data_IF_511528301142
#
_entry.id   IF_511528301142
#
_cell.length_a   1.000
_cell.length_b   1.000
_cell.length_c   1.000
_cell.angle_alpha   90.00
_cell.angle_beta   90.00
_cell.angle_gamma   90.00
#
_symmetry.space_group_name_H-M   'P 1'
#
loop_
_entity.id
_entity.type
_entity.pdbx_description
1 polymer ?
#
# COMPACT_ATOMS: atom_id res chain seq x y z
N UNK A 1 14.97 6.64 16.74
CA UNK A 1 13.44 7.04 15.26
C UNK A 1 14.15 6.63 14.30
N UNK A 2 13.15 6.87 12.77
CA UNK A 2 14.13 6.42 11.81
C UNK A 2 14.44 5.11 11.24
N UNK A 3 14.61 4.50 11.87
CA UNK A 3 14.74 2.65 11.45
C UNK A 3 13.38 2.32 10.99
N UNK A 4 11.94 2.64 11.50
CA UNK A 4 10.92 2.15 10.46
C UNK A 4 11.36 2.50 9.34
N UNK A 5 11.89 3.97 8.81
CA UNK A 5 11.52 4.48 7.64
C UNK A 5 12.56 3.72 6.42
N UNK A 6 13.96 3.26 7.18
CA UNK A 6 15.19 2.28 6.83
C UNK A 6 14.08 1.55 5.91
N UNK A 7 13.18 0.57 6.60
CA UNK A 7 12.37 -0.77 6.19
C UNK A 7 11.56 -0.41 5.00
N UNK A 8 10.98 0.43 5.45
CA UNK A 8 10.20 0.90 3.98
C UNK A 8 10.57 1.56 3.02
N UNK A 9 12.24 1.75 2.87
CA UNK A 9 12.91 1.90 1.66
C UNK A 9 13.43 0.70 1.09
N UNK A 10 13.61 -0.52 2.00
CA UNK A 10 14.00 -1.93 1.87
C UNK A 10 13.70 -1.86 0.01
N UNK A 11 12.70 -1.63 -0.14
CA UNK A 11 12.05 -1.63 -1.68
C UNK A 11 12.92 -1.17 -2.87
N UNK A 12 13.53 -0.07 -2.45
CA UNK A 12 14.32 1.14 -3.37
C UNK A 12 15.20 0.72 -3.09
N UNK A 13 16.21 0.36 -1.92
CA UNK A 13 17.83 0.22 -1.79
C UNK A 13 18.29 -1.28 -1.52
N UNK A 14 17.31 -2.36 -1.38
CA UNK A 14 17.96 -3.40 -0.76
C UNK A 14 18.42 -3.50 0.58
N UNK A 15 18.98 -4.79 0.92
CA UNK A 15 19.33 -4.61 2.37
C UNK A 15 20.61 -4.89 2.54
N UNK A 16 21.69 -4.18 1.26
CA UNK A 16 23.20 -4.53 1.43
C UNK A 16 22.98 -3.04 1.74
N UNK A 17 22.80 -1.92 1.30
CA UNK A 17 23.20 -0.72 1.47
C UNK A 17 22.86 -0.06 2.52
N UNK A 18 21.54 -0.35 2.92
CA UNK A 18 20.72 0.21 4.13
C UNK A 18 21.87 -0.39 5.43
N UNK A 19 21.92 -1.61 5.47
CA UNK A 19 23.42 -2.00 6.78
C UNK A 19 24.42 -1.73 6.84
N UNK A 20 25.08 -1.38 4.97
CA UNK A 20 26.52 -1.06 5.22
C UNK A 20 25.95 0.66 6.09
N UNK A 21 25.54 1.41 5.30
CA UNK A 21 25.29 2.91 5.50
C UNK A 21 24.90 3.00 6.83
N UNK A 22 23.92 2.10 7.63
CA UNK A 22 23.95 2.26 9.08
C UNK A 22 25.21 1.79 10.19
N UNK A 23 25.75 0.65 10.03
CA UNK A 23 26.74 0.04 10.63
C UNK A 23 28.21 1.04 10.94
N UNK A 24 28.50 1.62 9.29
CA UNK A 24 29.56 1.99 8.91
C UNK A 24 29.10 3.44 9.65
N UNK A 25 28.34 4.17 9.30
CA UNK A 25 28.16 5.56 9.13
C UNK A 25 27.34 6.14 10.31
N UNK A 26 26.10 5.80 10.00
CA UNK A 26 24.62 6.82 10.84
C UNK A 26 25.07 6.16 12.26
N UNK A 27 25.30 5.01 12.80
CA UNK A 27 25.46 4.25 14.12
C UNK A 27 26.55 4.74 14.57
N UNK A 28 27.70 4.61 14.09
CA UNK A 28 29.27 5.32 15.20
C UNK A 28 28.96 7.01 15.66
N UNK A 29 28.09 7.71 14.09
CA UNK A 29 27.76 9.10 14.61
C UNK A 29 26.72 9.15 15.56
N UNK A 30 25.43 8.64 15.52
CA UNK A 30 25.03 8.52 16.38
C UNK A 30 25.45 8.63 17.99
N UNK A 31 26.14 7.39 18.38
CA UNK A 31 27.06 7.13 19.70
C UNK A 31 27.81 8.06 19.70
N UNK A 32 28.64 8.71 19.11
CA UNK A 32 29.90 9.89 18.98
C UNK A 32 28.55 11.15 19.25
N UNK A 33 27.67 11.29 18.74
CA UNK A 33 26.83 12.85 19.32
C UNK A 33 26.70 12.95 20.36
N UNK A 34 25.52 11.28 20.70
CA UNK A 34 24.71 11.42 22.27
C UNK A 34 25.99 11.32 23.26
N UNK A 35 27.36 10.95 23.40
CA UNK A 35 27.73 10.73 24.15
C UNK A 35 28.61 12.30 24.28
N UNK A 36 29.07 12.85 23.22
CA UNK A 36 28.97 14.42 23.26
C UNK A 36 28.06 14.92 24.04
N UNK A 37 26.90 14.75 23.65
CA UNK A 37 25.95 15.46 24.17
C UNK A 37 25.57 14.91 25.90
N UNK A 38 26.23 14.17 26.08
CA UNK A 38 26.02 13.21 27.56
C UNK A 38 27.16 14.19 28.37
N UNK A 39 28.11 14.44 27.93
CA UNK A 39 29.58 15.06 28.17
C UNK A 39 29.12 16.16 28.41
N UNK A 40 28.61 17.09 27.73
CA UNK A 40 28.32 18.53 27.96
C UNK A 40 27.22 19.12 28.88
N UNK A 41 26.19 18.17 28.60
CA UNK A 41 24.84 18.14 29.90
C UNK A 41 25.70 18.11 31.62
N UNK A 42 26.87 17.36 31.46
CA UNK A 42 27.46 16.66 32.73
C UNK A 42 28.37 17.85 33.18
N UNK A 43 28.50 18.78 32.38
CA UNK A 43 29.83 19.99 32.76
C UNK A 43 28.76 21.27 32.24
N UNK A 44 27.68 21.31 31.93
CA UNK A 44 26.80 22.29 31.89
C UNK A 44 25.69 21.64 31.92
N UNK A 45 24.72 21.97 33.38
CA UNK A 45 23.44 21.39 33.07
C UNK A 45 22.29 22.28 31.98
N UNK A 46 22.72 23.38 32.30
CA UNK A 46 22.24 24.85 31.62
C UNK A 46 21.69 24.07 29.90
N UNK A 47 22.81 23.17 29.21
CA UNK A 47 22.77 22.87 27.90
C UNK A 47 21.82 21.74 27.56
N UNK A 48 20.51 21.22 28.32
CA UNK A 48 19.87 19.81 28.74
C UNK A 48 18.66 21.27 27.59
N UNK A 49 18.63 22.16 27.53
CA UNK A 49 17.26 23.40 26.70
C UNK A 49 17.76 22.58 25.03
N UNK A 50 19.09 22.48 24.51
CA UNK A 50 19.31 22.84 23.12
C UNK A 50 20.95 21.82 23.52
N UNK A 51 20.84 20.75 23.36
CA UNK A 51 21.89 19.83 23.41
C UNK A 51 22.90 20.11 22.67
N UNK A 52 22.62 19.56 21.22
CA UNK A 52 23.33 19.81 19.62
C UNK A 52 23.36 20.67 19.45
N UNK A 53 22.86 21.86 19.67
CA UNK A 53 23.16 23.40 18.97
C UNK A 53 24.03 23.93 19.78
N UNK A 54 24.42 23.59 21.31
CA UNK A 54 25.24 23.83 21.87
C UNK A 54 26.50 23.36 21.85
N UNK A 55 26.65 22.00 21.36
CA UNK A 55 27.51 21.32 21.47
C UNK A 55 28.61 21.64 20.07
N UNK A 56 27.98 22.62 19.15
CA UNK A 56 28.71 23.25 18.20
C UNK A 56 29.56 24.35 18.47
N UNK A 57 30.31 24.60 18.22
CA UNK A 57 31.30 25.83 18.04
C UNK A 57 30.15 27.19 17.75
N UNK A 58 30.47 28.28 18.28
CA UNK A 58 29.61 29.78 17.74
C UNK A 58 29.40 29.44 16.03
N UNK A 59 31.15 29.33 14.90
CA UNK A 59 31.03 29.45 14.20
C UNK A 59 29.88 28.47 13.33
N UNK A 60 30.13 27.31 13.56
CA UNK A 60 29.21 26.01 13.21
C UNK A 60 27.91 26.01 13.44
N UNK A 61 27.56 26.97 14.32
CA UNK A 61 25.72 26.83 14.61
C UNK A 61 24.87 27.43 13.46
N UNK A 62 25.15 28.40 12.88
CA UNK A 62 24.34 28.74 11.77
C UNK A 62 24.55 27.72 10.55
N UNK A 63 25.89 27.03 9.96
CA UNK A 63 25.68 26.07 8.76
C UNK A 63 25.27 24.56 9.66
N UNK A 64 25.13 24.18 10.74
CA UNK A 64 24.03 23.18 11.35
C UNK A 64 22.88 23.47 11.19
N UNK A 65 22.67 24.73 11.91
CA UNK A 65 21.37 24.62 11.92
C UNK A 65 20.69 24.76 9.95
N UNK A 66 21.58 25.45 8.95
CA UNK A 66 21.27 25.03 7.52
C UNK A 66 21.14 23.50 7.50
N UNK A 67 22.18 22.68 7.35
CA UNK A 67 22.24 21.45 7.62
C UNK A 67 20.98 20.48 8.29
N UNK A 68 20.71 20.90 9.07
CA UNK A 68 19.86 20.35 9.99
C UNK A 68 18.10 20.58 9.52
N UNK A 69 18.28 21.96 8.52
CA UNK A 69 16.68 21.84 8.01
C UNK A 69 16.96 21.39 6.70
N UNK A 70 17.96 21.49 6.11
CA UNK A 70 17.83 20.53 5.11
C UNK A 70 17.70 19.24 4.88
N UNK A 71 18.54 18.39 6.41
CA UNK A 71 17.87 16.69 7.02
C UNK A 71 16.59 17.01 6.83
N UNK A 72 15.47 17.83 7.42
CA UNK A 72 14.09 17.16 7.97
C UNK A 72 13.53 17.36 7.07
N UNK A 73 13.90 18.91 5.61
CA UNK A 73 13.02 18.30 4.32
C UNK A 73 13.31 17.37 3.82
N UNK A 74 14.76 16.57 3.43
CA UNK A 74 15.06 15.08 3.00
C UNK A 74 14.04 14.32 4.09
N UNK A 75 14.45 14.22 5.27
CA UNK A 75 13.64 12.56 5.95
C UNK A 75 12.03 13.02 5.61
N UNK A 76 11.18 14.68 5.72
CA UNK A 76 9.94 14.77 5.24
C UNK A 76 9.18 13.96 3.81
N UNK A 77 10.27 13.91 2.97
CA UNK A 77 10.13 14.09 1.60
C UNK A 77 10.30 12.51 1.46
N UNK A 78 11.03 11.72 2.36
CA UNK A 78 11.02 9.94 2.44
C UNK A 78 10.06 9.53 3.08
N UNK A 79 9.17 10.45 4.11
CA UNK A 79 8.11 10.00 4.27
C UNK A 79 6.95 9.95 4.25
N UNK A 80 6.46 11.47 3.19
CA UNK A 80 5.84 11.13 1.93
C UNK A 80 5.70 10.24 1.08
N UNK A 81 7.04 10.02 0.68
CA UNK A 81 6.98 8.76 -0.70
C UNK A 81 6.59 7.69 -0.10
N UNK A 82 7.33 7.09 1.24
CA UNK A 82 6.62 5.78 1.81
C UNK A 82 5.00 5.90 2.32
N UNK A 83 4.56 7.03 2.51
CA UNK A 83 3.02 6.78 2.33
C UNK A 83 2.04 7.20 1.54
N UNK A 84 2.87 7.31 0.53
CA UNK A 84 2.43 6.95 -1.12
C UNK A 84 2.05 5.84 -1.47
N UNK A 85 3.66 4.76 -1.02
CA UNK A 85 3.69 3.51 -0.92
C UNK A 85 2.65 2.69 -0.45
N UNK A 86 2.41 2.97 0.77
CA UNK A 86 1.38 1.86 1.69
C UNK A 86 0.11 2.26 1.20
N UNK A 87 -0.06 3.35 0.51
CA UNK A 87 -1.68 3.86 0.06
C UNK A 87 -1.71 3.69 -1.07
N UNK A 88 -0.66 3.25 -2.20
CA UNK A 88 -1.35 1.77 -3.04
C UNK A 88 -1.12 0.84 -2.94
N UNK A 89 -0.53 -0.03 -1.89
CA UNK A 89 -0.53 -1.42 -1.43
C UNK A 89 -1.90 -1.48 -0.70
N UNK A 90 -2.26 -0.43 -0.18
CA UNK A 90 -3.99 -0.61 0.60
C UNK A 90 -4.56 -0.35 -0.13
N UNK A 91 -4.66 0.16 -1.91
CA UNK A 91 -5.33 0.50 -2.72
C UNK A 91 -5.68 -1.13 -3.58
N UNK A 92 -4.50 -2.03 -3.41
CA UNK A 92 -4.07 -3.33 -4.03
C UNK A 92 -4.87 -3.98 -3.00
N UNK A 93 -4.72 -3.92 -1.72
CA UNK A 93 -5.51 -5.08 -0.94
C UNK A 93 -6.71 -4.48 -0.99
N UNK A 94 -7.46 -3.88 -1.46
CA UNK A 94 -8.54 -2.95 -1.42
C UNK A 94 -9.39 -2.07 -0.40
N UNK A 95 -8.06 -2.21 0.69
CA UNK A 95 -8.74 -1.33 1.97
C UNK A 95 -8.94 0.17 1.41
N UNK A 96 -8.39 0.90 0.43
CA UNK A 96 -8.81 1.93 0.11
C UNK A 96 -9.42 2.19 -1.28
N UNK A 97 -10.40 3.03 -1.50
CA UNK A 97 -10.40 3.36 -3.01
C UNK A 97 -9.35 3.68 -3.90
N UNK A 98 -9.75 3.36 -4.44
CA UNK A 98 -8.83 3.43 -6.38
C UNK A 98 -8.70 4.77 -6.42
N UNK A 99 -7.89 5.43 -6.47
CA UNK A 99 -7.19 6.94 -5.95
C UNK A 99 -6.31 6.94 -7.48
N UNK A 100 -6.15 8.74 -8.21
CA UNK A 100 -5.22 8.44 -9.43
C UNK A 100 -3.76 8.67 -8.66
N UNK A 101 -3.10 7.07 -9.06
CA UNK A 101 -1.58 7.30 -9.04
C UNK A 101 -1.04 8.08 -10.23
N UNK A 102 -0.16 9.07 -9.85
CA UNK A 102 1.03 9.81 -10.88
C UNK A 102 2.13 9.46 -10.85
N UNK A 103 2.88 8.53 -11.70
CA UNK A 103 4.11 7.85 -12.35
C UNK A 103 5.03 9.38 -12.42
N UNK A 104 6.01 9.60 -11.91
CA UNK A 104 6.73 10.77 -11.93
C UNK A 104 7.82 10.53 -12.89
N UNK A 105 8.16 8.92 -12.34
CA UNK A 105 9.78 8.24 -13.39
C UNK A 105 9.11 7.34 -14.33
N UNK A 106 9.68 6.91 -15.05
CA UNK A 106 9.08 5.73 -16.19
C UNK A 106 10.53 4.86 -16.00
N UNK A 107 11.64 5.01 -15.08
CA UNK A 107 12.33 3.71 -15.02
C UNK A 107 12.31 3.30 -13.46
N UNK A 108 11.44 4.23 -12.26
CA UNK A 108 11.77 3.93 -11.24
C UNK A 108 10.12 3.40 -10.30
N UNK A 109 9.49 2.22 -10.15
CA UNK A 109 8.13 2.15 -10.20
C UNK A 109 7.94 2.63 -8.69
N UNK A 110 8.91 2.71 -8.09
CA UNK A 110 8.52 3.77 -6.40
C UNK A 110 8.18 5.56 -6.50
N UNK A 111 8.70 6.00 -7.17
CA UNK A 111 8.88 7.41 -7.57
C UNK A 111 7.14 7.41 -8.23
N UNK A 112 6.21 7.45 -7.55
CA UNK A 112 4.72 7.35 -7.60
C UNK A 112 3.95 8.83 -6.70
N UNK A 113 3.30 9.48 -7.32
CA UNK A 113 2.96 11.04 -6.70
C UNK A 113 0.86 10.09 -6.68
N UNK A 114 0.60 10.48 -5.13
CA UNK A 114 -0.95 10.26 -4.90
C UNK A 114 -1.43 11.66 -4.71
N UNK A 115 -2.29 12.44 -5.45
CA UNK A 115 -2.97 13.95 -5.15
C UNK A 115 -3.40 13.96 -3.67
N UNK A 116 -4.70 12.52 -3.49
CA UNK A 116 -5.14 12.97 -2.58
C UNK A 116 -4.35 12.22 -1.18
N UNK A 117 -3.31 11.91 -1.23
CA UNK A 117 -2.19 11.60 0.01
C UNK A 117 -1.91 12.68 0.50
N UNK A 118 -1.11 13.06 -0.47
CA UNK A 118 -0.58 14.16 -0.42
C UNK A 118 -1.50 15.83 0.56
N UNK A 119 -2.34 15.92 0.22
CA UNK A 119 -3.47 16.62 0.43
C UNK A 119 -3.89 16.49 1.73
N UNK A 120 -4.43 15.21 2.18
CA UNK A 120 -4.57 14.86 3.15
C UNK A 120 -3.28 14.93 4.57
N UNK A 121 -2.12 14.56 3.76
CA UNK A 121 -1.04 14.58 4.77
C UNK A 121 -0.40 16.23 5.17
N UNK A 122 -0.97 17.02 3.95
CA UNK A 122 -0.76 18.44 4.73
C UNK A 122 -1.55 18.74 5.51
N UNK A 123 -3.06 18.68 5.07
CA UNK A 123 -4.33 18.87 6.36
C UNK A 123 -3.66 18.42 7.60
N UNK A 124 -2.77 17.60 7.72
CA UNK A 124 -2.69 16.43 9.08
C UNK A 124 -1.89 17.58 9.51
N UNK A 125 -1.10 18.09 8.73
CA UNK A 125 0.35 17.93 9.19
C UNK A 125 0.16 19.92 10.00
N UNK A 126 -0.82 20.55 9.27
CA UNK A 126 -1.32 22.13 9.51
C UNK A 126 -2.16 22.07 11.04
N UNK A 127 -3.13 20.81 10.97
CA UNK A 127 -3.61 20.79 12.35
C UNK A 127 -2.87 20.27 13.29
N UNK A 128 -1.80 19.26 13.19
CA UNK A 128 -1.06 18.82 14.13
C UNK A 128 -0.19 20.33 14.26
N UNK A 129 0.44 21.12 13.86
CA UNK A 129 0.92 22.77 14.36
C UNK A 129 0.07 23.33 14.73
N UNK A 130 -1.22 23.75 14.51
CA UNK A 130 -1.87 24.64 15.34
C UNK A 130 -2.38 23.91 16.48
N UNK A 131 -2.62 22.50 16.68
CA UNK A 131 -3.10 21.76 17.97
C UNK A 131 -2.02 21.96 18.88
N UNK A 132 -0.44 21.02 18.70
CA UNK A 132 0.31 21.04 19.76
C UNK A 132 0.96 22.60 19.88
N UNK A 133 1.52 23.46 18.85
CA UNK A 133 1.99 24.66 19.09
C UNK A 133 3.70 24.97 19.51
N UNK A 134 3.73 23.60 20.32
CA UNK A 134 5.04 23.33 21.13
C UNK A 134 5.90 22.08 20.38
N UNK A 135 6.99 22.33 19.81
CA UNK A 135 7.58 20.86 19.98
C UNK A 135 7.81 19.77 20.70
N UNK A 136 7.81 19.72 22.09
CA UNK A 136 7.90 19.17 23.32
C UNK A 136 6.66 17.85 23.10
N UNK A 137 5.43 18.65 23.10
CA UNK A 137 4.39 17.97 22.72
C UNK A 137 4.32 17.30 21.71
N UNK A 138 4.48 17.83 20.47
CA UNK A 138 4.56 17.00 19.12
C UNK A 138 6.27 15.80 19.24
N UNK A 139 7.00 15.97 19.93
CA UNK A 139 7.48 14.95 20.57
C UNK A 139 7.25 13.67 21.40
N UNK A 140 6.49 14.24 22.37
CA UNK A 140 5.12 13.20 23.10
C UNK A 140 4.65 12.34 21.84
N UNK A 141 3.50 13.35 21.46
CA UNK A 141 2.72 12.20 20.13
C UNK A 141 3.31 11.81 19.58
N UNK A 142 4.38 11.31 19.12
CA UNK A 142 5.12 10.77 17.69
C UNK A 142 5.81 9.95 18.97
N UNK A 143 6.11 9.74 19.84
CA UNK A 143 7.02 8.77 21.14
C UNK A 143 5.96 7.70 21.21
N UNK A 144 4.97 7.53 20.88
CA UNK A 144 4.13 6.56 21.39
C UNK A 144 3.20 5.89 20.54
N UNK A 145 3.53 6.72 18.99
CA UNK A 145 3.21 5.96 17.64
C UNK A 145 4.02 5.37 17.34
N UNK A 146 5.52 5.65 17.71
CA UNK A 146 6.63 4.63 17.46
C UNK A 146 7.24 3.58 17.64
N UNK A 147 6.83 3.73 19.60
CA UNK A 147 6.77 2.53 20.38
C UNK A 147 5.83 1.54 19.70
N UNK A 148 4.41 2.17 19.81
CA UNK A 148 3.61 1.02 19.54
C UNK A 148 3.64 0.23 18.12
N UNK A 149 4.26 1.06 17.08
CA UNK A 149 4.63 0.38 16.18
C UNK A 149 6.02 -0.72 16.40
N UNK A 150 6.78 -0.50 16.54
CA UNK A 150 7.67 -1.37 17.27
C UNK A 150 7.10 -2.31 18.43
N UNK A 151 6.67 -2.12 19.22
CA UNK A 151 5.71 -3.38 19.38
C UNK A 151 5.31 -4.49 18.33
N UNK A 152 3.89 -3.44 17.58
CA UNK A 152 3.33 -4.77 16.75
C UNK A 152 4.52 -5.47 15.81
N UNK A 153 5.75 -4.97 15.01
CA UNK A 153 6.67 -5.31 14.19
C UNK A 153 7.44 -6.31 15.06
N UNK A 154 7.73 -6.31 16.02
CA UNK A 154 8.70 -7.08 16.98
C UNK A 154 7.51 -8.23 16.90
N UNK A 155 6.20 -8.19 17.25
CA UNK A 155 5.15 -9.20 17.13
C UNK A 155 4.79 -9.70 16.01
N UNK A 156 4.68 -9.22 14.97
CA UNK A 156 4.63 -9.83 13.57
C UNK A 156 6.41 -10.55 13.56
N UNK A 157 7.06 -10.37 13.66
CA UNK A 157 8.33 -11.00 13.53
C UNK A 157 8.22 -11.94 14.23
N UNK A 158 7.71 -12.14 14.58
CA UNK A 158 7.94 -13.76 15.78
C UNK A 158 7.06 -14.44 14.45
N UNK A 159 5.65 -14.51 14.17
CA UNK A 159 5.33 -15.22 12.83
C UNK A 159 6.22 -15.14 11.70
N UNK A 160 6.78 -14.42 11.29
CA UNK A 160 8.11 -14.69 10.09
C UNK A 160 8.79 -15.19 10.56
N UNK A 161 9.61 -15.54 11.76
CA UNK A 161 10.64 -16.05 12.35
C UNK A 161 10.29 -17.92 12.24
N UNK A 162 9.04 -17.89 12.92
CA UNK A 162 8.45 -19.17 12.52
C UNK A 162 7.32 -19.66 11.88
N UNK A 163 6.87 -19.23 11.34
CA UNK A 163 5.92 -19.75 9.94
C UNK A 163 6.46 -19.73 8.95
N UNK A 164 7.36 -18.39 8.51
CA UNK A 164 8.61 -18.05 7.30
C UNK A 164 8.90 -18.56 7.28
N UNK A 165 10.12 -18.58 8.35
CA UNK A 165 11.88 -19.08 8.54
C UNK A 165 11.43 -20.50 8.87
N UNK A 166 10.59 -20.88 9.25
CA UNK A 166 10.18 -22.61 9.98
C UNK A 166 11.05 -22.89 10.91
N UNK A 167 11.79 -22.05 11.98
CA UNK A 167 12.53 -21.97 12.84
C UNK A 167 11.78 -22.73 14.24
N UNK A 168 12.05 -23.49 15.12
CA UNK A 168 11.15 -23.82 15.96
C UNK A 168 11.24 -23.11 17.44
N UNK A 169 9.79 -23.44 17.81
CA UNK A 169 9.22 -22.12 18.67
C UNK A 169 9.91 -21.73 20.04
N UNK A 170 10.80 -22.31 20.45
CA UNK A 170 11.39 -22.16 21.38
C UNK A 170 12.93 -21.29 21.09
N UNK A 171 13.35 -21.08 20.06
CA UNK A 171 14.15 -20.23 19.25
C UNK A 171 13.36 -19.53 18.52
N UNK A 172 12.15 -18.74 18.45
CA UNK A 172 11.71 -17.93 18.03
C UNK A 172 11.21 -16.91 19.28
N UNK A 173 10.42 -17.56 20.32
CA UNK A 173 10.27 -16.82 21.59
C UNK A 173 11.53 -16.49 22.34
N UNK A 174 12.63 -16.73 22.06
CA UNK A 174 13.71 -16.49 22.81
C UNK A 174 14.15 -15.67 21.86
N UNK A 175 14.54 -15.25 20.55
CA UNK A 175 14.88 -13.88 19.85
C UNK A 175 13.91 -13.13 19.99
N UNK A 176 12.91 -13.25 20.05
CA UNK A 176 11.32 -11.95 19.90
C UNK A 176 11.23 -11.73 21.05
N UNK A 177 11.09 -12.56 21.70
CA UNK A 177 10.77 -11.89 23.65
C UNK A 177 11.59 -11.25 24.33
N UNK A 178 13.09 -11.29 23.89
CA UNK A 178 13.82 -10.30 24.46
C UNK A 178 13.48 -8.92 23.76
N UNK A 179 13.42 -8.89 22.68
CA UNK A 179 12.96 -7.51 22.01
C UNK A 179 11.82 -6.85 22.25
N UNK A 180 10.73 -7.65 22.19
CA UNK A 180 9.65 -7.68 22.91
C UNK A 180 9.29 -7.01 24.39
N UNK A 181 10.10 -7.47 25.09
CA UNK A 181 10.63 -7.24 26.61
C UNK A 181 10.81 -5.61 26.13
N UNK A 182 11.89 -5.41 25.65
CA UNK A 182 12.24 -3.95 25.78
C UNK A 182 11.68 -2.83 25.17
N UNK A 183 10.54 -3.58 24.17
CA UNK A 183 9.56 -2.60 23.55
C UNK A 183 8.09 -2.22 23.69
N UNK A 184 7.88 -3.50 24.67
CA UNK A 184 6.87 -3.24 25.99
C UNK A 184 7.26 -2.30 26.96
N UNK A 185 8.56 -2.28 27.33
CA UNK A 185 8.85 -1.11 28.34
C UNK A 185 9.01 -0.10 27.55
N UNK A 186 9.73 0.21 26.86
CA UNK A 186 9.59 1.39 26.26
C UNK A 186 8.31 2.33 25.77
N UNK A 187 7.52 1.13 25.45
CA UNK A 187 5.75 1.47 25.48
C UNK A 187 5.39 1.89 26.22
N UNK A 188 5.28 0.91 27.32
CA UNK A 188 4.95 1.72 28.70
C UNK A 188 5.22 2.78 29.33
N UNK A 189 6.60 3.25 28.92
CA UNK A 189 6.88 4.98 29.22
C UNK A 189 6.56 5.77 28.70
N UNK A 190 6.26 5.56 27.63
CA UNK A 190 5.64 6.73 26.65
C UNK A 190 4.33 6.53 26.75
N UNK A 191 3.51 5.44 26.93
CA UNK A 191 2.06 5.43 26.98
C UNK A 191 1.42 6.24 28.28
N UNK A 192 1.90 6.66 29.61
CA UNK A 192 2.24 7.96 30.29
C UNK A 192 1.89 9.29 29.81
N UNK A 193 2.52 9.27 28.46
CA UNK A 193 2.08 10.83 27.75
C UNK A 193 1.29 10.86 26.50
N UNK A 194 0.15 9.68 27.29
CA UNK A 194 -1.62 9.30 26.20
C UNK A 194 -2.27 10.83 26.23
N UNK A 195 -2.12 11.23 27.40
CA UNK A 195 -3.13 12.41 27.68
C UNK A 195 -2.15 13.82 27.58
N UNK A 196 -0.73 14.03 27.30
CA UNK A 196 -0.45 14.88 27.06
C UNK A 196 -0.25 15.20 25.50
N UNK A 197 -0.96 14.57 24.85
CA UNK A 197 -0.78 14.62 23.06
C UNK A 197 -0.80 12.95 22.33
N UNK A 198 -0.81 11.79 22.83
CA UNK A 198 -0.57 10.79 22.53
C UNK A 198 -1.91 10.03 21.98
N UNK A 199 -3.02 10.61 22.36
CA UNK A 199 -4.57 10.57 21.72
C UNK A 199 -4.25 10.83 20.96
N UNK A 200 -3.91 11.90 20.18
CA UNK A 200 -3.78 12.41 19.12
C UNK A 200 -3.43 11.67 17.68
N UNK A 201 -2.37 10.96 17.71
CA UNK A 201 -2.11 10.14 16.82
C UNK A 201 -2.83 8.77 16.55
N UNK A 202 -3.19 8.44 18.15
CA UNK A 202 -4.09 6.70 18.34
C UNK A 202 -5.36 7.43 17.44
N UNK A 203 -6.12 8.64 17.99
CA UNK A 203 -7.27 8.66 16.66
C UNK A 203 -7.22 9.03 15.64
N UNK A 204 -6.00 9.57 14.89
CA UNK A 204 -5.88 9.62 13.71
C UNK A 204 -5.58 8.02 12.93
N UNK A 205 -4.96 7.14 13.68
CA UNK A 205 -5.07 5.64 13.45
C UNK A 205 -6.38 5.04 13.22
N UNK A 206 -7.05 5.34 14.37
CA UNK A 206 -8.53 4.55 14.48
C UNK A 206 -9.03 5.50 13.50
N UNK A 207 -9.10 6.21 12.90
CA UNK A 207 -9.72 6.93 11.98
C UNK A 207 -9.72 6.40 10.39
N UNK A 208 -8.64 6.28 10.34
CA UNK A 208 -8.08 6.04 9.19
C UNK A 208 -8.22 4.19 8.83
N UNK A 209 -8.39 3.62 9.79
CA UNK A 209 -9.01 2.52 9.89
C UNK A 209 -10.10 1.64 9.64
N UNK A 210 -11.17 2.98 10.51
CA UNK A 210 -12.59 3.31 10.36
C UNK A 210 -13.11 2.99 9.18
N UNK A 211 -12.04 3.83 8.45
CA UNK A 211 -12.37 3.94 7.19
C UNK A 211 -12.30 2.66 5.75
N UNK A 212 -10.44 2.35 6.69
CA UNK A 212 -10.19 1.41 5.65
C UNK A 212 -11.16 0.27 5.32
N UNK A 213 -11.43 -0.18 6.65
CA UNK A 213 -12.22 -1.63 7.27
C UNK A 213 -13.75 -1.02 6.48
N UNK A 214 -14.80 0.23 7.11
CA UNK A 214 -16.03 0.15 6.31
C UNK A 214 -15.70 -0.10 4.84
N UNK A 215 -14.48 0.85 4.35
CA UNK A 215 -14.37 0.51 2.30
C UNK A 215 -14.07 -0.87 2.27
N UNK A 216 -13.26 -1.88 2.81
CA UNK A 216 -13.28 -3.08 2.38
C UNK A 216 -14.64 -4.19 2.71
N UNK A 217 -15.45 -3.49 3.72
CA UNK A 217 -17.07 -4.33 4.32
C UNK A 217 -18.22 -3.74 2.87
N UNK A 218 -17.95 -2.75 2.59
CA UNK A 218 -18.79 -1.81 1.31
C UNK A 218 -18.45 -2.92 0.53
N UNK A 219 -17.55 -3.04 0.05
CA UNK A 219 -16.72 -3.98 -0.97
C UNK A 219 -17.40 -5.11 -1.20
N UNK A 220 -17.10 -5.92 0.06
CA UNK A 220 -17.52 -7.39 0.16
C UNK A 220 -19.03 -7.64 -0.09
N UNK A 221 -19.58 -6.66 0.45
CA UNK A 221 -21.57 -6.65 0.53
C UNK A 221 -21.54 -6.32 -0.87
N UNK A 222 -21.02 -5.24 -1.76
CA UNK A 222 -21.62 -4.87 -3.24
C UNK A 222 -20.85 -6.42 -3.72
N UNK A 223 -20.02 -7.08 -3.56
CA UNK A 223 -19.71 -8.32 -4.09
C UNK A 223 -20.54 -8.90 -3.67
N UNK A 224 -20.99 -9.99 -2.74
CA UNK A 224 -21.98 -10.64 -2.16
C UNK A 224 -23.62 -9.92 -3.21
N UNK A 225 -24.36 -8.99 -3.24
CA UNK A 225 -25.40 -8.53 -3.60
C UNK A 225 -25.17 -8.45 -5.36
N UNK A 226 -23.88 -8.34 -5.62
CA UNK A 226 -24.07 -8.80 -7.63
C UNK A 226 -23.84 -10.13 -7.80
N UNK A 227 -23.77 -11.33 -6.83
CA UNK A 227 -23.59 -12.62 -7.16
C UNK A 227 -24.95 -12.79 -7.09
N UNK A 228 -25.72 -12.69 -5.98
CA UNK A 228 -27.02 -12.49 -5.55
C UNK A 228 -28.24 -12.78 -6.95
N UNK A 229 -27.55 -11.39 -7.75
CA UNK A 229 -28.37 -11.00 -8.94
C UNK A 229 -27.67 -11.62 -10.24
N UNK A 230 -26.49 -12.20 -10.19
CA UNK A 230 -25.46 -12.89 -11.50
C UNK A 230 -26.36 -13.97 -11.92
N UNK A 231 -25.80 -14.25 -13.59
CA UNK A 231 -26.29 -14.91 -14.20
C UNK A 231 -24.75 -15.58 -14.54
N UNK A 232 -25.29 -16.94 -14.71
CA UNK A 232 -24.04 -17.27 -14.65
C UNK A 232 -23.41 -17.61 -15.92
N UNK A 233 -22.58 -17.28 -16.66
CA UNK A 233 -21.81 -16.87 -17.74
C UNK A 233 -21.64 -17.95 -18.62
N UNK A 234 -21.43 -19.26 -18.46
CA UNK A 234 -21.70 -20.54 -19.41
C UNK A 234 -23.19 -20.73 -19.31
N UNK A 235 -24.19 -20.90 -18.35
CA UNK A 235 -25.38 -20.88 -18.53
C UNK A 235 -26.07 -20.04 -19.97
N UNK A 236 -25.73 -18.21 -19.42
CA UNK A 236 -25.72 -17.34 -20.46
C UNK A 236 -25.35 -17.33 -21.81
N UNK A 237 -24.29 -17.92 -22.28
CA UNK A 237 -23.75 -18.02 -23.49
C UNK A 237 -24.68 -19.25 -24.32
N UNK A 238 -25.06 -20.58 -23.71
CA UNK A 238 -25.51 -21.59 -24.07
C UNK A 238 -26.80 -20.92 -24.03
N UNK A 239 -27.74 -19.91 -23.60
CA UNK A 239 -28.89 -19.51 -24.35
C UNK A 239 -28.93 -18.93 -25.75
N UNK A 240 -27.86 -18.15 -25.61
CA UNK A 240 -27.67 -16.79 -26.49
C UNK A 240 -27.26 -18.15 -27.60
N UNK A 241 -26.04 -18.84 -28.01
CA UNK A 241 -25.89 -19.41 -28.89
C UNK A 241 -26.57 -20.11 -29.45
N UNK A 242 -28.23 -20.82 -28.80
CA UNK A 242 -28.86 -21.41 -28.88
C UNK A 242 -29.74 -20.36 -30.46
N UNK A 243 -29.75 -19.39 -30.55
CA UNK A 243 -30.38 -18.55 -31.32
C UNK A 243 -29.54 -17.45 -31.44
N UNK A 244 -28.01 -17.40 -32.10
CA UNK A 244 -26.89 -16.89 -32.06
C UNK A 244 -27.09 -15.45 -32.98
N UNK A 245 -26.82 -14.18 -31.95
CA UNK A 245 -27.04 -12.74 -32.75
C UNK A 245 -26.09 -12.45 -33.30
N UNK A 246 -26.41 -11.62 -34.40
CA UNK A 246 -24.93 -11.54 -35.48
C UNK A 246 -23.77 -10.81 -34.92
N UNK A 247 -22.83 -11.83 -35.63
CA UNK A 247 -21.51 -11.16 -35.21
C UNK A 247 -20.86 -10.12 -36.06
N UNK A 248 -20.10 -9.21 -35.58
CA UNK A 248 -19.25 -8.13 -35.91
C UNK A 248 -17.22 -8.64 -35.74
N UNK A 249 -16.68 -8.15 -36.95
CA UNK A 249 -15.59 -8.14 -36.57
C UNK A 249 -15.00 -7.83 -35.48
N UNK A 250 -13.38 -8.34 -35.23
CA UNK A 250 -13.09 -7.70 -33.98
C UNK A 250 -12.72 -8.50 -32.49
N UNK A 251 -12.33 -7.67 -31.87
CA UNK A 251 -12.52 -8.31 -30.10
C UNK A 251 -13.16 -7.56 -29.16
N UNK A 252 -14.55 -8.33 -28.88
CA UNK A 252 -14.50 -7.24 -27.15
C UNK A 252 -13.83 -8.11 -25.98
N UNK A 253 -13.62 -7.50 -25.33
CA UNK A 253 -13.13 -7.65 -23.83
C UNK A 253 -13.57 -6.74 -22.30
N UNK A 254 -14.44 -8.08 -22.07
CA UNK A 254 -15.46 -7.73 -21.25
C UNK A 254 -15.37 -7.88 -19.78
N UNK A 255 -14.59 -6.75 -18.79
CA UNK A 255 -14.26 -6.67 -17.02
C UNK A 255 -15.58 -7.27 -16.44
N UNK A 256 -14.89 -8.49 -15.73
CA UNK A 256 -16.26 -8.79 -14.88
C UNK A 256 -15.74 -9.05 -13.61
N UNK A 257 -15.87 -8.05 -12.42
CA UNK A 257 -15.74 -7.96 -11.15
C UNK A 257 -15.64 -9.55 -10.63
N UNK A 258 -16.50 -10.68 -10.59
CA UNK A 258 -16.24 -11.90 -10.48
C UNK A 258 -16.17 -12.98 -11.38
N UNK A 259 -15.30 -13.67 -11.31
CA UNK A 259 -15.33 -15.09 -12.08
C UNK A 259 -16.54 -15.50 -12.10
N UNK A 260 -16.98 -16.43 -13.58
CA UNK A 260 -17.95 -17.12 -14.30
C UNK A 260 -19.34 -16.42 -14.49
N UNK A 261 -19.23 -15.22 -13.49
CA UNK A 261 -20.77 -14.35 -14.18
C UNK A 261 -20.43 -13.10 -15.03
N UNK A 262 -22.13 -13.38 -15.51
CA UNK A 262 -22.22 -12.43 -16.95
C UNK A 262 -22.25 -11.00 -16.71
N UNK A 263 -21.14 -10.62 -17.34
CA UNK A 263 -20.53 -8.52 -17.03
C UNK A 263 -22.10 -8.36 -17.74
N UNK A 264 -22.24 -6.81 -17.07
CA UNK A 264 -23.58 -6.57 -17.00
C UNK A 264 -23.39 -5.52 -18.18
N UNK A 265 -22.20 -4.86 -18.50
CA UNK A 265 -21.76 -4.09 -20.03
C UNK A 265 -22.29 -5.14 -21.31
N UNK A 266 -22.29 -6.62 -20.95
CA UNK A 266 -22.77 -7.97 -22.27
C UNK A 266 -23.90 -7.67 -22.00
N UNK A 267 -24.97 -7.74 -21.37
CA UNK A 267 -26.30 -7.54 -21.05
C UNK A 267 -26.69 -6.61 -21.77
N UNK A 268 -26.11 -5.39 -21.44
CA UNK A 268 -26.40 -4.20 -21.84
C UNK A 268 -26.22 -3.95 -23.56
N UNK A 269 -25.05 -4.75 -23.79
CA UNK A 269 -24.37 -4.20 -25.26
C UNK A 269 -25.45 -5.47 -26.15
N UNK A 270 -26.09 -6.09 -25.57
CA UNK A 270 -26.72 -7.47 -26.15
C UNK A 270 -28.21 -6.88 -26.12
N UNK A 271 -28.60 -5.92 -25.54
CA UNK A 271 -29.70 -5.23 -25.07
C UNK A 271 -30.23 -3.92 -26.57
N UNK A 272 -29.14 -3.42 -26.19
CA UNK A 272 -29.40 -2.04 -27.32
C UNK A 272 -28.55 -2.60 -28.74
N UNK A 273 -27.54 -2.91 -28.90
CA UNK A 273 -26.93 -3.22 -30.28
C UNK A 273 -27.19 -4.37 -31.04
N UNK A 274 -27.35 -5.70 -30.05
CA UNK A 274 -28.26 -6.50 -30.70
C UNK A 274 -26.58 -7.26 -31.30
N UNK A 275 -25.82 -7.37 -30.90
CA UNK A 275 -24.86 -7.52 -31.48
C UNK A 275 -23.86 -8.37 -30.44
N UNK A 276 -22.90 -9.23 -31.49
CA UNK A 276 -21.46 -10.48 -30.69
C UNK A 276 -20.53 -9.61 -31.36
N UNK A 277 -19.14 -9.88 -30.91
CA UNK A 277 -18.21 -10.00 -31.58
C UNK A 277 -17.82 -11.26 -32.05
N UNK A 278 -16.69 -11.42 -32.76
CA UNK A 278 -15.97 -12.40 -33.17
C UNK A 278 -15.26 -13.20 -32.07
N UNK A 279 -14.72 -12.07 -31.33
CA UNK A 279 -14.11 -13.18 -29.99
C UNK A 279 -14.23 -11.87 -29.17
N UNK A 280 -14.51 -12.90 -27.98
CA UNK A 280 -15.20 -12.15 -26.85
C UNK A 280 -14.19 -12.81 -25.69
N UNK A 281 -13.59 -12.13 -25.08
CA UNK A 281 -12.93 -11.83 -23.82
C UNK A 281 -13.92 -12.00 -22.54
N UNK A 282 -13.83 -12.70 -21.65
CA UNK A 282 -14.04 -12.13 -20.16
C UNK A 282 -13.38 -12.62 -19.13
N UNK A 283 -13.02 -11.21 -18.96
CA UNK A 283 -11.78 -10.76 -18.05
C UNK A 283 -11.77 -10.16 -16.32
N UNK A 284 -11.42 -11.14 -16.04
CA UNK A 284 -11.33 -11.11 -14.49
C UNK A 284 -9.85 -11.01 -13.82
N UNK A 285 -9.84 -9.32 -12.94
CA UNK A 285 -8.68 -9.51 -12.76
C UNK A 285 -8.62 -9.53 -11.09
N UNK A 286 -7.88 -10.74 -10.42
CA UNK A 286 -7.20 -10.99 -8.88
C UNK A 286 -6.39 -10.43 -8.58
N UNK A 287 -6.46 -9.91 -7.25
CA UNK A 287 -4.96 -9.05 -6.93
C UNK A 287 -4.96 -10.21 -5.63
N UNK A 288 -3.19 -10.61 -5.13
CA UNK A 288 -3.07 -11.99 -4.37
C UNK A 288 -2.25 -11.15 -3.26
N UNK A 289 -1.97 -11.77 -2.24
CA UNK A 289 -1.15 -11.21 -1.06
C UNK A 289 -0.16 -11.26 -1.41
N UNK A 290 0.69 -11.97 -2.47
CA UNK A 290 2.04 -12.52 -2.13
C UNK A 290 2.42 -11.26 -3.25
N UNK A 291 4.02 -11.06 -2.83
CA UNK A 291 4.75 -9.87 -3.63
C UNK A 291 4.75 -9.80 -5.10
N UNK A 292 4.88 -11.10 -6.03
CA UNK A 292 4.83 -10.71 -7.59
C UNK A 292 4.14 -12.02 -7.62
N UNK A 293 3.41 -12.67 -8.57
CA UNK A 293 2.59 -13.50 -9.46
C UNK A 293 3.54 -13.67 -10.25
N UNK A 294 4.51 -14.99 -10.26
CA UNK A 294 4.73 -15.70 -11.50
C UNK A 294 4.41 -15.53 -12.90
N UNK A 295 4.96 -15.61 -13.92
CA UNK A 295 4.71 -14.79 -15.21
C UNK A 295 3.95 -16.03 -15.88
N UNK A 296 3.79 -17.21 -15.25
CA UNK A 296 3.32 -18.27 -15.59
C UNK A 296 2.39 -18.26 -14.82
N UNK A 297 1.87 -18.01 -13.73
CA UNK A 297 0.58 -17.71 -13.17
C UNK A 297 0.05 -16.70 -13.11
N UNK A 298 0.46 -15.69 -14.60
CA UNK A 298 -0.17 -14.51 -14.42
C UNK A 298 -1.19 -14.25 -14.83
N UNK A 299 -1.40 -15.41 -16.01
CA UNK A 299 -2.93 -15.39 -17.05
C UNK A 299 -3.47 -16.73 -16.68
N UNK A 300 -4.42 -17.00 -16.65
CA UNK A 300 -5.09 -18.47 -16.53
C UNK A 300 -6.45 -18.37 -17.72
N UNK A 301 -6.52 -18.98 -18.94
CA UNK A 301 -7.28 -19.40 -19.81
C UNK A 301 -8.07 -20.48 -19.76
N UNK A 302 -9.27 -20.09 -20.15
CA UNK A 302 -10.45 -21.27 -20.33
C UNK A 302 -11.24 -21.09 -21.27
N UNK A 303 -11.34 -22.23 -22.39
CA UNK A 303 -12.14 -22.57 -23.37
C UNK A 303 -13.99 -21.70 -22.83
N UNK A 304 -14.57 -20.98 -23.52
CA UNK A 304 -15.75 -21.42 -22.97
C UNK A 304 -16.97 -22.17 -24.01
N UNK A 305 -16.29 -21.55 -25.62
CA UNK A 305 -16.63 -22.24 -26.98
C UNK A 305 -17.26 -20.76 -27.57
N UNK A 306 -17.23 -21.05 -28.80
CA UNK A 306 -17.79 -20.35 -29.78
C UNK A 306 -17.31 -18.61 -29.66
N UNK A 307 -15.48 -19.07 -29.85
CA UNK A 307 -14.94 -18.17 -29.79
C UNK A 307 -15.12 -16.96 -28.35
N UNK A 308 -15.63 -17.54 -27.63
CA UNK A 308 -15.93 -17.05 -26.05
C UNK A 308 -14.74 -17.60 -25.19
N UNK A 309 -14.32 -16.22 -24.42
CA UNK A 309 -13.17 -16.94 -23.53
C UNK A 309 -12.83 -16.38 -22.14
N UNK A 310 -13.04 -17.28 -21.36
CA UNK A 310 -12.80 -16.43 -20.00
C UNK A 310 -11.17 -16.62 -19.41
N UNK A 311 -10.87 -15.36 -19.03
CA UNK A 311 -9.45 -14.70 -18.66
C UNK A 311 -9.54 -14.40 -17.37
N UNK A 312 -8.10 -15.11 -16.54
CA UNK A 312 -8.03 -14.62 -14.99
C UNK A 312 -6.75 -14.07 -15.11
N UNK A 313 -6.79 -12.94 -15.03
CA UNK A 313 -5.11 -12.24 -14.40
C UNK A 313 -5.31 -11.53 -13.31
N UNK A 314 -3.95 -12.29 -12.63
CA UNK A 314 -3.42 -12.87 -11.42
C UNK A 314 -2.12 -11.53 -11.04
N UNK A 315 -2.86 -10.58 -10.35
CA UNK A 315 -1.51 -9.45 -9.58
C UNK A 315 -1.07 -9.59 -8.22
N UNK A 316 0.15 -9.69 -7.98
CA UNK A 316 0.56 -9.48 -6.70
C UNK A 316 1.04 -8.68 -6.25
N UNK A 317 0.89 -7.73 -5.08
CA UNK A 317 1.03 -6.60 -4.30
C UNK A 317 2.07 -5.44 -4.50
N UNK A 318 3.02 -6.18 -5.16
CA UNK A 318 4.32 -5.73 -5.97
C UNK A 318 4.20 -5.57 -7.75
N UNK A 319 3.18 -6.16 -8.10
CA UNK A 319 3.42 -6.21 -9.57
C UNK A 319 2.80 -5.40 -10.37
N UNK A 320 3.34 -4.46 -10.87
CA UNK A 320 2.48 -2.91 -11.80
C UNK A 320 1.24 -3.88 -12.93
N UNK A 321 -0.04 -3.23 -12.51
CA UNK A 321 -1.24 -3.41 -13.06
C UNK A 321 -1.41 -2.98 -14.56
N UNK A 322 -0.88 -3.52 -15.50
CA UNK A 322 -1.03 -3.35 -16.94
C UNK A 322 -1.98 -4.44 -17.73
N UNK A 323 -2.98 -3.94 -17.66
CA UNK A 323 -4.17 -4.99 -18.32
C UNK A 323 -3.70 -5.68 -19.97
N UNK A 324 -3.60 -4.86 -21.10
CA UNK A 324 -3.50 -5.01 -22.01
C UNK A 324 -2.06 -5.82 -22.36
N UNK A 325 -0.95 -5.59 -21.38
CA UNK A 325 0.22 -5.92 -21.58
C UNK A 325 -0.02 -7.36 -21.05
N UNK A 326 -0.82 -7.64 -20.08
CA UNK A 326 -0.99 -8.98 -19.20
C UNK A 326 -1.58 -9.81 -20.41
N UNK A 327 -2.42 -9.50 -21.45
CA UNK A 327 -3.44 -9.80 -22.16
C UNK A 327 -2.79 -10.76 -23.29
N UNK A 328 -1.53 -9.82 -23.49
CA UNK A 328 -0.41 -10.44 -24.64
C UNK A 328 -0.39 -12.00 -24.48
N UNK A 329 0.14 -12.27 -23.03
CA UNK A 329 0.31 -13.24 -22.98
C UNK A 329 -0.57 -14.43 -23.28
N UNK A 330 -2.02 -13.95 -23.82
CA UNK A 330 -2.63 -15.34 -23.93
C UNK A 330 -2.78 -15.54 -25.52
N UNK A 331 -1.93 -14.82 -25.75
CA UNK A 331 -1.27 -14.99 -27.75
C UNK A 331 -1.51 -16.58 -27.92
N UNK A 332 -1.12 -17.55 -27.05
CA UNK A 332 -1.12 -18.86 -27.73
C UNK A 332 -2.26 -19.10 -27.85
N UNK A 333 -3.26 -19.13 -26.49
CA UNK A 333 -4.68 -19.54 -26.39
C UNK A 333 -5.46 -19.01 -27.56
N UNK A 334 -5.77 -17.38 -27.35
CA UNK A 334 -6.80 -16.88 -28.28
C UNK A 334 -6.17 -16.44 -29.55
N UNK A 335 -5.15 -16.09 -29.49
CA UNK A 335 -4.47 -15.80 -30.69
C UNK A 335 -3.77 -14.17 -30.80
N UNK A 336 -3.14 -13.29 -31.72
CA UNK A 336 -2.53 -12.06 -31.23
C UNK A 336 -4.44 -10.86 -31.18
N UNK A 337 -3.75 -10.18 -30.13
CA UNK A 337 -5.03 -8.96 -29.83
C UNK A 337 -4.25 -7.58 -30.46
N UNK A 338 -5.23 -7.17 -31.67
CA UNK A 338 -4.81 -5.98 -32.26
C UNK A 338 -5.43 -5.20 -31.55
N UNK A 339 -4.61 -3.83 -31.07
CA UNK A 339 -5.21 -3.14 -30.16
C UNK A 339 -6.29 -2.16 -31.23
N UNK A 340 -6.12 -1.71 -32.25
CA UNK A 340 -7.20 -1.30 -33.33
C UNK A 340 -7.70 -1.96 -33.27
N UNK A 341 -8.49 -3.34 -33.45
CA UNK A 341 -9.54 -3.96 -33.17
C UNK A 341 -10.29 -4.60 -32.17
N UNK A 342 -9.48 -4.27 -30.68
CA UNK A 342 -10.03 -4.75 -29.57
C UNK A 342 -10.85 -3.68 -28.43
N UNK A 343 -12.10 -3.92 -28.27
CA UNK A 343 -12.97 -2.86 -27.85
C UNK A 343 -13.20 -3.51 -26.51
N UNK A 344 -12.99 -2.37 -25.22
CA UNK A 344 -12.64 -2.56 -23.93
C UNK A 344 -14.53 -2.17 -23.04
N UNK A 345 -15.06 -2.79 -23.00
CA UNK A 345 -16.28 -2.69 -21.98
C UNK A 345 -16.13 -2.92 -21.10
N UNK A 346 -16.22 -1.56 -19.87
CA UNK A 346 -15.94 -1.42 -18.60
C UNK A 346 -17.56 -1.16 -17.62
N UNK A 347 -18.17 -1.96 -16.99
CA UNK A 347 -19.05 -1.45 -16.08
C UNK A 347 -18.85 -0.64 -14.65
N UNK A 348 -19.83 0.27 -15.17
CA UNK A 348 -19.94 1.19 -13.02
C UNK A 348 -20.72 1.08 -12.57
N UNK A 349 -20.16 0.46 -11.59
CA UNK A 349 -20.78 0.41 -10.84
C UNK A 349 -21.65 1.22 -9.48
N UNK A 350 -23.00 1.93 -9.35
CA UNK A 350 -23.55 2.93 -8.83
C UNK A 350 -24.26 2.17 -7.42
N UNK A 351 -23.72 2.94 -6.80
CA UNK A 351 -24.23 2.45 -4.83
C UNK A 351 -25.36 3.28 -4.75
N UNK A 352 -26.81 2.77 -5.02
CA UNK A 352 -27.52 3.89 -4.45
C UNK A 352 -28.23 3.47 -3.08
N UNK A 353 -27.92 4.63 -2.27
CA UNK A 353 -28.34 4.77 -1.27
C UNK A 353 -30.01 4.77 -0.69
N UNK A 354 -30.58 3.40 -0.39
CA UNK A 354 -31.89 3.46 0.34
C UNK A 354 -32.03 4.05 1.80
N UNK A 355 -32.18 5.03 1.26
CA UNK A 355 -32.76 6.32 2.52
C UNK A 355 -33.69 5.42 3.86
N UNK A 356 -33.03 4.68 4.90
CA UNK A 356 -33.78 3.92 5.78
C UNK A 356 -34.27 5.05 6.75
#
# INVERSE_FOLDING_TARGET
TGAEALYADMGHFGKQPIRLAWFALVMPALVVNYLGQGALVLQQPEAIANPSYRLAPGWALVPMVVLATLATVIASQALISGAYSAAKQSIQLGFLPRMRVLYTSEQEAGQIYIGAVNWLLLAGVVVAVVLFRNSAALAAAYGISVSLLMVITTWLTFFVVRHGWGYPQPVALAATGLFLAVDLLFFASNALKIADGGWFPLLMAALVFTVMITWKRGRELLTESTLVHAIDLAAFLQSIFADPPPRVAGTAVFLASVEGVTPSALMHSLKHYKVLHERNLFVTVRSHEIPRVPSAERVQVTPLGNECWQVIVNYGFKDDFDLPAALTLTRQAIGPLDPMSTSYFLSRDIVVPTLG
#
